data_IF_432654344036
#
_entry.id   IF_432654344036
#
_cell.length_a   1.000
_cell.length_b   1.000
_cell.length_c   1.000
_cell.angle_alpha   90.00
_cell.angle_beta   90.00
_cell.angle_gamma   90.00
#
_symmetry.space_group_name_H-M   'P 1'
#
loop_
_entity.id
_entity.type
_entity.pdbx_description
1 polymer ?
#
# COMPACT_ATOMS: atom_id res chain seq x y z
N UNK A 1 39.97 3.85 16.04
CA UNK A 1 38.78 4.24 16.11
C UNK A 1 38.26 2.52 15.29
N UNK A 2 37.53 1.80 16.05
CA UNK A 2 36.54 0.70 15.42
C UNK A 2 35.52 0.77 15.22
N UNK A 3 34.80 2.54 14.94
CA UNK A 3 33.60 2.64 15.40
C UNK A 3 32.51 2.03 13.73
N UNK A 4 31.11 1.21 14.08
CA UNK A 4 30.49 1.00 12.95
C UNK A 4 30.32 2.35 12.01
N UNK A 5 29.91 2.35 10.50
CA UNK A 5 29.70 3.57 9.87
C UNK A 5 28.44 4.47 10.33
N UNK A 6 27.63 3.41 11.14
CA UNK A 6 26.18 4.40 11.51
C UNK A 6 26.33 3.86 12.77
N UNK A 7 25.16 4.58 13.45
CA UNK A 7 24.97 4.36 14.91
C UNK A 7 25.05 5.65 15.87
N UNK A 8 24.56 5.51 16.89
CA UNK A 8 24.54 6.30 18.02
C UNK A 8 25.45 6.73 18.54
N UNK A 9 26.80 5.81 18.69
CA UNK A 9 28.17 5.94 19.18
C UNK A 9 28.77 6.67 18.06
N UNK A 10 28.76 6.22 16.95
CA UNK A 10 29.25 7.52 15.83
C UNK A 10 28.80 8.51 15.81
N UNK A 11 27.70 8.79 16.08
CA UNK A 11 26.84 10.27 16.30
C UNK A 11 27.57 10.65 17.30
N UNK A 12 27.69 10.31 18.40
CA UNK A 12 28.08 10.72 19.96
C UNK A 12 29.04 11.63 19.63
N UNK A 13 30.54 10.53 19.17
CA UNK A 13 31.23 10.59 18.68
C UNK A 13 31.91 12.00 17.35
N UNK A 14 31.22 12.13 16.53
CA UNK A 14 30.82 13.03 15.40
C UNK A 14 30.45 14.26 16.17
N UNK A 15 29.28 14.21 16.90
CA UNK A 15 29.43 15.42 17.47
C UNK A 15 30.48 16.04 18.19
N UNK A 16 30.90 15.46 18.99
CA UNK A 16 32.08 15.63 20.05
C UNK A 16 33.08 16.18 19.27
N UNK A 17 33.69 15.25 18.45
CA UNK A 17 34.33 15.89 17.11
C UNK A 17 33.85 17.46 16.70
N UNK A 18 33.12 17.90 16.16
CA UNK A 18 32.58 19.01 15.67
C UNK A 18 32.47 19.98 16.53
N UNK A 19 32.32 20.06 17.98
CA UNK A 19 32.16 20.37 19.06
C UNK A 19 33.62 21.26 19.52
N UNK A 20 34.55 20.01 19.51
CA UNK A 20 36.08 20.50 19.47
C UNK A 20 37.12 21.28 18.92
N UNK A 21 36.31 20.72 17.44
CA UNK A 21 37.34 21.80 16.44
C UNK A 21 36.09 22.89 16.06
N UNK A 22 34.90 23.27 16.11
CA UNK A 22 34.48 24.55 16.87
C UNK A 22 34.82 25.33 17.43
N UNK A 23 35.38 24.81 18.93
CA UNK A 23 36.37 25.63 19.85
C UNK A 23 37.50 26.21 19.48
N UNK A 24 38.28 25.72 18.39
CA UNK A 24 39.48 26.29 17.75
C UNK A 24 39.23 26.90 16.34
N UNK A 25 38.42 26.80 15.57
CA UNK A 25 38.42 27.77 14.29
C UNK A 25 37.12 27.81 13.84
N UNK A 26 36.05 28.04 15.06
CA UNK A 26 34.72 28.82 15.08
C UNK A 26 33.79 27.98 14.00
N UNK A 27 33.17 28.81 13.07
CA UNK A 27 32.48 27.98 11.99
C UNK A 27 32.37 27.89 10.75
N UNK A 28 33.94 27.83 10.60
CA UNK A 28 34.96 28.18 9.18
C UNK A 28 35.46 26.62 9.24
N UNK A 29 34.72 25.89 9.31
CA UNK A 29 35.51 24.39 8.96
C UNK A 29 34.24 23.23 8.53
N UNK A 30 35.09 22.03 7.69
CA UNK A 30 34.33 20.98 7.00
C UNK A 30 34.72 19.97 7.80
N UNK A 31 34.13 19.01 8.47
CA UNK A 31 34.38 17.10 8.60
C UNK A 31 34.01 16.64 7.41
N UNK A 32 34.87 15.89 6.77
CA UNK A 32 34.78 15.00 6.18
C UNK A 32 35.04 13.49 5.98
N UNK A 33 33.98 12.91 5.82
CA UNK A 33 34.35 11.35 6.06
C UNK A 33 33.09 10.07 5.64
N UNK A 34 33.42 9.14 5.44
CA UNK A 34 32.35 8.24 5.22
C UNK A 34 30.91 8.01 6.18
N UNK A 35 31.48 8.09 7.78
CA UNK A 35 30.80 8.58 8.84
C UNK A 35 29.68 9.74 8.58
N UNK A 36 30.52 10.67 8.77
CA UNK A 36 29.86 12.01 8.63
C UNK A 36 29.17 11.70 7.67
N UNK A 37 28.92 11.57 6.58
CA UNK A 37 28.52 11.72 5.60
C UNK A 37 26.95 10.69 5.75
N UNK A 38 27.35 9.47 6.41
CA UNK A 38 26.46 8.96 6.89
C UNK A 38 25.26 9.08 7.67
N UNK A 39 26.10 10.26 8.04
CA UNK A 39 25.41 10.63 9.44
C UNK A 39 24.11 11.79 9.13
N UNK A 40 25.26 12.64 8.15
CA UNK A 40 24.48 14.04 8.10
C UNK A 40 23.52 13.74 7.02
N UNK A 41 23.46 12.64 5.90
CA UNK A 41 22.44 11.49 5.77
C UNK A 41 21.32 11.08 5.73
N UNK A 42 21.69 10.57 7.36
CA UNK A 42 20.64 10.13 7.68
C UNK A 42 19.86 11.32 8.55
N UNK A 43 20.73 12.31 8.90
CA UNK A 43 19.51 13.00 9.65
C UNK A 43 18.81 14.06 8.67
N UNK A 44 19.17 13.98 7.44
CA UNK A 44 18.26 15.08 6.73
C UNK A 44 16.98 13.64 5.71
N UNK A 45 17.65 12.70 6.05
CA UNK A 45 16.16 11.80 5.78
C UNK A 45 15.14 11.58 6.47
N UNK A 46 16.00 11.71 7.76
CA UNK A 46 14.55 11.42 8.42
C UNK A 46 13.73 11.97 8.19
N UNK A 47 13.56 13.77 8.43
CA UNK A 47 12.74 14.43 7.98
C UNK A 47 11.98 14.22 6.60
N UNK A 48 12.55 13.84 5.68
CA UNK A 48 12.43 13.63 4.03
C UNK A 48 11.40 12.51 4.42
N UNK A 49 11.71 11.46 4.87
CA UNK A 49 10.81 10.22 4.68
C UNK A 49 9.34 10.31 5.40
N UNK A 50 9.38 11.80 6.90
CA UNK A 50 8.27 11.99 6.89
C UNK A 50 7.18 12.46 5.87
N UNK A 51 7.87 13.10 5.26
CA UNK A 51 7.36 14.11 4.40
C UNK A 51 6.79 13.00 3.31
N UNK A 52 7.74 12.39 2.35
CA UNK A 52 7.31 11.05 1.51
C UNK A 52 6.35 10.20 1.92
N UNK A 53 6.46 9.77 3.46
CA UNK A 53 5.43 8.73 3.60
C UNK A 53 3.95 9.28 3.15
N UNK A 54 4.00 10.58 3.82
CA UNK A 54 2.43 11.45 3.89
C UNK A 54 2.19 11.84 2.64
N UNK A 55 3.07 12.33 1.95
CA UNK A 55 3.02 12.53 0.30
C UNK A 55 2.44 11.32 -0.13
N UNK A 56 3.37 9.76 -0.69
CA UNK A 56 2.69 8.78 -1.06
C UNK A 56 1.39 8.58 -0.16
N UNK A 57 1.01 8.66 1.00
CA UNK A 57 -0.23 8.20 1.49
C UNK A 57 -1.70 9.08 1.06
N UNK A 58 -1.37 10.55 0.84
CA UNK A 58 -1.77 11.40 0.35
C UNK A 58 -2.52 11.19 -1.27
N UNK A 59 -1.88 10.69 -2.18
CA UNK A 59 -1.52 10.76 -3.33
C UNK A 59 -2.53 9.27 -3.51
N UNK A 60 -1.54 7.97 -2.42
CA UNK A 60 -2.67 7.04 -2.76
C UNK A 60 -4.71 6.94 -2.10
N UNK A 61 -4.68 8.07 -1.29
CA UNK A 61 -5.67 8.77 -1.10
C UNK A 61 -6.75 8.83 -1.86
N UNK A 62 -5.81 10.17 -2.59
CA UNK A 62 -6.80 10.43 -3.77
C UNK A 62 -6.84 9.67 -4.56
N UNK A 63 -5.80 8.76 -5.57
CA UNK A 63 -6.50 7.72 -6.26
C UNK A 63 -7.57 6.93 -5.90
N UNK A 64 -7.58 6.15 -4.55
CA UNK A 64 -8.67 5.44 -4.38
C UNK A 64 -10.00 6.03 -4.13
N UNK A 65 -9.76 7.76 -3.59
CA UNK A 65 -11.19 8.12 -3.62
C UNK A 65 -11.72 8.76 -4.77
N UNK A 66 -11.19 8.69 -6.02
CA UNK A 66 -12.17 8.86 -7.18
C UNK A 66 -12.30 7.39 -7.55
N UNK A 67 -11.46 6.46 -7.28
CA UNK A 67 -11.78 5.33 -7.99
C UNK A 67 -12.61 4.71 -7.26
N UNK A 68 -13.29 4.81 -5.81
CA UNK A 68 -14.03 3.76 -5.38
C UNK A 68 -15.32 4.72 -4.44
N UNK A 69 -15.22 6.23 -5.30
CA UNK A 69 -16.04 7.45 -4.78
C UNK A 69 -16.69 6.92 -3.53
N UNK A 70 -15.53 7.03 -2.55
CA UNK A 70 -16.27 6.47 -1.00
C UNK A 70 -15.02 7.36 -0.48
N UNK A 71 -14.96 7.96 0.66
CA UNK A 71 -13.93 8.64 1.53
C UNK A 71 -13.55 7.13 2.64
N UNK A 72 -14.63 6.52 3.05
CA UNK A 72 -14.14 5.43 4.40
C UNK A 72 -13.82 4.40 3.74
N UNK A 73 -13.82 3.85 2.32
CA UNK A 73 -12.85 2.33 2.10
C UNK A 73 -11.14 2.90 1.71
N UNK A 74 -11.10 3.84 1.19
CA UNK A 74 -9.73 4.56 1.05
C UNK A 74 -8.61 4.38 2.39
N UNK A 75 -9.66 4.61 3.52
CA UNK A 75 -9.27 4.78 4.52
C UNK A 75 -8.41 3.26 5.47
N UNK A 76 -9.67 2.59 5.32
CA UNK A 76 -9.53 1.52 5.85
C UNK A 76 -8.63 0.19 4.59
N UNK A 77 -8.22 0.66 3.58
CA UNK A 77 -7.23 0.17 2.31
C UNK A 77 -5.85 0.36 2.90
N UNK A 78 -5.89 2.04 3.58
CA UNK A 78 -4.67 2.87 4.08
C UNK A 78 -3.98 1.85 5.10
N UNK A 79 -5.15 1.80 6.08
CA UNK A 79 -4.74 1.18 7.33
C UNK A 79 -4.35 -0.01 7.38
N UNK A 80 -4.63 -1.22 6.64
CA UNK A 80 -4.29 -2.31 6.22
C UNK A 80 -2.73 -2.40 5.82
N UNK A 81 -2.62 -1.17 4.59
CA UNK A 81 -1.12 -1.63 3.70
C UNK A 81 -0.52 -0.44 5.15
N UNK A 82 -0.70 0.51 5.61
CA UNK A 82 0.68 0.68 6.56
C UNK A 82 0.79 -0.22 7.34
N UNK A 83 -0.56 -1.22 8.16
CA UNK A 83 -0.06 -2.45 9.30
C UNK A 83 0.74 -3.48 8.86
N UNK A 84 0.58 -3.64 7.22
CA UNK A 84 1.81 -4.09 7.02
C UNK A 84 2.94 -4.21 6.48
N UNK A 85 3.36 -2.89 6.07
CA UNK A 85 4.65 -2.11 6.45
C UNK A 85 5.49 -2.15 7.58
N UNK A 86 4.39 -1.57 8.78
CA UNK A 86 5.40 -1.73 9.99
C UNK A 86 5.27 -3.01 10.67
N UNK A 87 4.57 -4.16 10.17
CA UNK A 87 4.50 -5.72 10.94
C UNK A 87 6.08 -5.93 9.93
N UNK A 88 6.59 -5.70 8.86
CA UNK A 88 7.66 -6.09 8.20
C UNK A 88 8.92 -5.30 8.59
N UNK A 89 8.67 -3.72 9.10
CA UNK A 89 9.73 -3.36 9.59
C UNK A 89 10.01 -3.29 11.19
N UNK A 90 9.11 -4.46 11.84
CA UNK A 90 9.01 -4.98 13.65
C UNK A 90 10.05 -5.92 13.42
N UNK A 91 10.60 -6.56 12.02
CA UNK A 91 11.04 -7.63 11.91
C UNK A 91 12.76 -7.47 12.34
N UNK A 92 13.40 -6.60 11.41
CA UNK A 92 14.51 -6.30 11.96
C UNK A 92 15.27 -5.92 13.32
N UNK A 93 14.17 -4.88 13.54
CA UNK A 93 14.58 -4.48 14.99
C UNK A 93 14.05 -5.35 16.32
N UNK A 94 13.42 -6.80 16.00
CA UNK A 94 13.44 -8.14 16.78
C UNK A 94 14.70 -8.98 16.69
N UNK A 95 15.26 -8.80 15.54
CA UNK A 95 16.00 -9.60 15.08
C UNK A 95 17.85 -9.06 14.96
N UNK A 96 17.49 -7.82 15.70
CA UNK A 96 18.64 -6.49 16.04
C UNK A 96 19.91 -5.96 14.58
N UNK A 97 18.88 -6.89 13.07
CA UNK A 97 19.24 -7.17 12.03
C UNK A 97 19.67 -5.54 11.47
N UNK A 98 21.02 -5.01 11.08
CA UNK A 98 20.96 -3.15 10.77
C UNK A 98 19.87 -3.35 9.84
N UNK A 99 19.16 -2.06 9.77
CA UNK A 99 18.73 -1.75 8.50
C UNK A 99 18.96 -0.55 7.88
N UNK A 100 19.53 -0.08 6.95
CA UNK A 100 19.85 0.57 6.39
C UNK A 100 19.02 1.64 5.77
N UNK A 101 19.06 2.70 6.41
CA UNK A 101 18.07 4.22 5.67
C UNK A 101 17.42 4.32 4.59
N UNK A 102 18.40 4.21 3.52
CA UNK A 102 17.74 3.79 2.39
C UNK A 102 16.93 2.46 1.29
N UNK A 103 17.80 1.51 1.97
CA UNK A 103 16.99 0.34 2.47
C UNK A 103 15.38 0.93 2.89
N UNK A 104 15.35 0.95 3.89
CA UNK A 104 13.97 1.26 4.52
C UNK A 104 12.73 2.50 3.69
N UNK A 105 13.66 3.22 2.83
CA UNK A 105 12.81 4.43 1.56
C UNK A 105 12.05 3.48 1.00
N UNK A 106 13.24 2.88 0.25
CA UNK A 106 12.93 2.23 -0.92
C UNK A 106 12.21 1.21 -0.72
N UNK A 107 12.11 0.73 0.14
CA UNK A 107 11.24 -1.07 0.55
C UNK A 107 9.84 -0.42 0.89
N UNK A 108 9.62 1.12 1.77
CA UNK A 108 8.45 1.38 2.28
C UNK A 108 7.31 2.15 1.07
N UNK A 109 8.43 2.52 -0.15
CA UNK A 109 8.11 3.62 -1.67
C UNK A 109 7.14 2.01 -2.22
N UNK A 110 8.35 0.80 -2.19
CA UNK A 110 7.95 0.28 -3.28
C UNK A 110 6.70 -0.96 -2.61
N UNK A 111 6.48 -1.25 -1.53
CA UNK A 111 5.41 -1.91 -0.71
C UNK A 111 4.48 -1.26 -0.58
N UNK A 112 4.09 0.37 -0.75
CA UNK A 112 3.40 0.62 -0.43
C UNK A 112 2.46 0.62 -1.71
N UNK A 113 3.25 1.21 -2.90
CA UNK A 113 2.78 1.11 -4.18
C UNK A 113 2.51 -0.49 -4.40
N UNK A 114 2.79 -1.90 -4.15
CA UNK A 114 2.22 -3.25 -4.80
C UNK A 114 1.48 -3.29 -3.73
N UNK A 115 1.37 -3.62 -2.18
CA UNK A 115 -0.08 -3.65 -1.68
C UNK A 115 -0.83 -3.17 -1.80
N UNK A 116 -0.70 -1.81 -2.46
CA UNK A 116 -2.06 -1.13 -3.12
C UNK A 116 -3.19 -1.77 -4.00
N UNK A 117 -2.47 -2.67 -5.07
CA UNK A 117 -2.62 -2.94 -6.10
C UNK A 117 -3.50 -4.08 -5.40
N UNK A 118 -3.23 -5.07 -4.36
CA UNK A 118 -3.77 -6.41 -4.04
C UNK A 118 -5.27 -6.13 -3.20
N UNK A 119 -5.07 -4.71 -2.55
CA UNK A 119 -6.12 -3.95 -1.81
C UNK A 119 -7.30 -3.85 -2.80
N UNK A 120 -7.13 -2.92 -3.93
CA UNK A 120 -7.78 -2.94 -5.00
C UNK A 120 -8.53 -3.50 -5.71
N UNK A 121 -8.03 -5.00 -5.75
CA UNK A 121 -8.37 -5.93 -6.43
C UNK A 121 -9.56 -6.59 -5.80
N UNK A 122 -9.41 -6.68 -4.65
CA UNK A 122 -9.95 -7.55 -3.61
C UNK A 122 -11.67 -6.31 -3.51
N UNK A 123 -11.28 -5.61 -3.13
CA UNK A 123 -11.98 -4.15 -3.31
C UNK A 123 -13.28 -3.62 -4.25
N UNK A 124 -12.76 -3.63 -5.18
CA UNK A 124 -13.36 -3.74 -7.13
C UNK A 124 -14.28 -4.86 -7.05
N UNK A 125 -13.57 -5.87 -6.25
CA UNK A 125 -14.69 -7.16 -7.03
C UNK A 125 -16.01 -7.77 -5.85
N UNK A 126 -15.70 -6.68 -4.16
CA UNK A 126 -16.53 -6.64 -3.53
C UNK A 126 -17.29 -5.85 -3.88
N UNK A 127 -16.92 -4.55 -4.02
CA UNK A 127 -18.13 -3.47 -4.48
C UNK A 127 -18.97 -3.74 -5.83
N UNK A 128 -18.38 -4.30 -7.00
CA UNK A 128 -19.42 -5.22 -8.02
C UNK A 128 -20.49 -6.43 -6.98
N UNK A 129 -20.24 -7.37 -6.88
CA UNK A 129 -20.74 -8.24 -6.04
C UNK A 129 -21.03 -8.06 -5.23
N UNK A 130 -21.01 -6.75 -4.58
CA UNK A 130 -22.12 -6.64 -3.51
C UNK A 130 -23.50 -6.04 -3.95
N UNK A 131 -23.64 -5.39 -4.92
CA UNK A 131 -24.62 -5.25 -5.97
C UNK A 131 -25.96 -6.29 -5.89
N UNK A 132 -25.25 -7.49 -5.98
CA UNK A 132 -25.98 -8.86 -6.32
C UNK A 132 -26.06 -9.91 -5.07
N UNK A 133 -25.32 -9.75 -3.64
CA UNK A 133 -25.43 -10.66 -3.08
C UNK A 133 -24.95 -9.69 -1.59
N UNK A 134 -25.60 -10.27 -0.70
CA UNK A 134 -25.32 -9.57 0.45
C UNK A 134 -23.82 -9.55 0.96
N UNK A 135 -23.56 -8.63 1.94
CA UNK A 135 -21.76 -8.47 2.19
C UNK A 135 -21.23 -9.45 2.19
N UNK A 136 -21.50 -10.79 3.18
CA UNK A 136 -20.80 -12.15 3.41
C UNK A 136 -20.61 -12.33 2.53
N UNK A 137 -21.29 -13.04 1.71
CA UNK A 137 -21.60 -13.63 0.56
C UNK A 137 -20.46 -12.74 -0.77
N UNK A 138 -20.55 -11.70 -1.09
CA UNK A 138 -19.84 -11.08 -1.85
C UNK A 138 -18.52 -11.31 -1.47
N UNK A 139 -18.25 -10.68 0.13
CA UNK A 139 -16.68 -11.17 -0.12
C UNK A 139 -15.69 -12.25 0.12
N UNK A 140 -16.69 -13.64 -0.27
CA UNK A 140 -15.97 -14.95 -0.18
C UNK A 140 -16.07 -15.11 -1.84
N UNK A 141 -17.07 -14.30 -2.21
CA UNK A 141 -16.88 -14.75 -3.63
C UNK A 141 -15.93 -13.52 -4.49
N UNK A 142 -15.69 -12.24 -3.92
CA UNK A 142 -14.67 -11.40 -4.23
C UNK A 142 -13.31 -12.07 -4.19
N UNK A 143 -13.24 -12.55 -3.03
CA UNK A 143 -12.10 -13.49 -2.91
C UNK A 143 -11.64 -14.54 -3.34
N UNK A 144 -12.27 -15.13 -4.31
CA UNK A 144 -12.32 -16.18 -4.93
C UNK A 144 -11.85 -15.77 -6.41
N UNK A 145 -12.36 -14.98 -6.35
CA UNK A 145 -11.91 -14.03 -7.42
C UNK A 145 -10.73 -13.28 -7.41
N UNK A 146 -10.07 -12.87 -6.73
CA UNK A 146 -9.08 -12.18 -6.44
C UNK A 146 -7.79 -12.73 -6.30
N UNK A 147 -8.52 -14.66 -5.77
CA UNK A 147 -7.09 -15.18 -5.25
C UNK A 147 -5.70 -15.60 -6.23
N UNK A 148 -6.50 -16.12 -7.49
CA UNK A 148 -5.19 -16.59 -7.86
C UNK A 148 -4.03 -15.00 -8.78
N UNK A 149 -5.02 -14.17 -8.73
CA UNK A 149 -4.34 -12.27 -9.31
C UNK A 149 -3.47 -12.43 -8.12
N UNK A 150 -3.96 -12.14 -7.25
CA UNK A 150 -3.12 -11.58 -6.11
C UNK A 150 -1.82 -12.53 -5.58
N UNK A 151 -2.34 -14.11 -5.39
CA UNK A 151 -1.22 -15.29 -5.14
C UNK A 151 -0.37 -15.02 -6.05
N UNK A 152 -0.88 -15.36 -7.23
CA UNK A 152 0.52 -15.18 -8.43
C UNK A 152 1.52 -14.14 -8.79
N UNK A 153 0.92 -13.09 -8.64
CA UNK A 153 2.11 -11.55 -8.35
C UNK A 153 2.41 -11.51 -7.34
N UNK A 154 1.83 -11.73 -6.10
CA UNK A 154 2.91 -11.71 -5.09
C UNK A 154 4.12 -12.87 -4.93
N UNK A 155 3.31 -14.20 -5.64
CA UNK A 155 4.82 -14.94 -5.49
C UNK A 155 5.98 -14.45 -6.50
N UNK A 156 5.78 -13.86 -7.72
CA UNK A 156 6.70 -13.34 -7.84
C UNK A 156 7.61 -12.36 -7.51
N UNK A 157 6.96 -11.28 -6.56
CA UNK A 157 7.71 -10.30 -6.35
C UNK A 157 8.60 -10.83 -4.98
N UNK A 158 7.66 -11.28 -4.40
CA UNK A 158 8.49 -12.34 -2.70
C UNK A 158 9.55 -12.95 -3.57
N UNK A 159 9.19 -14.47 -4.71
CA UNK A 159 10.59 -14.61 -5.07
C UNK A 159 11.65 -13.84 -5.48
N UNK A 160 11.34 -12.46 -6.65
CA UNK A 160 12.07 -11.71 -6.88
C UNK A 160 12.91 -11.02 -5.49
N UNK A 161 11.73 -10.32 -4.62
CA UNK A 161 13.15 -10.34 -3.34
C UNK A 161 14.09 -11.09 -2.82
N UNK A 162 13.46 -12.23 -2.83
CA UNK A 162 14.51 -13.13 -1.75
C UNK A 162 15.73 -13.67 -2.90
N UNK A 163 15.61 -13.35 -4.48
CA UNK A 163 16.41 -14.18 -5.25
C UNK A 163 17.49 -12.93 -5.13
N UNK A 164 17.15 -11.67 -4.78
CA UNK A 164 18.58 -10.18 -4.69
C UNK A 164 18.63 -10.56 -3.68
N UNK A 165 18.44 -10.93 -2.76
CA UNK A 165 18.67 -11.26 -1.14
C UNK A 165 19.97 -11.88 -1.36
N UNK A 166 19.46 -12.97 -1.95
CA UNK A 166 20.84 -14.00 -1.80
C UNK A 166 21.93 -14.21 -2.36
N UNK A 167 21.39 -13.46 -4.21
CA UNK A 167 22.39 -13.23 -5.10
C UNK A 167 23.32 -11.95 -5.18
N UNK A 168 22.93 -11.25 -4.55
CA UNK A 168 23.73 -9.93 -4.37
C UNK A 168 25.40 -9.89 -2.82
N UNK A 169 26.04 -9.43 -3.70
CA UNK A 169 27.12 -9.53 -2.41
C UNK A 169 27.33 -8.31 -1.76
N UNK A 170 25.96 -6.96 -2.22
CA UNK A 170 26.12 -5.92 -1.89
C UNK A 170 25.43 -6.26 -0.22
N UNK A 171 25.62 -5.76 1.03
CA UNK A 171 24.95 -5.51 1.86
C UNK A 171 23.74 -4.76 1.83
N UNK A 172 23.11 -3.60 1.84
CA UNK A 172 22.55 -2.61 1.25
C UNK A 172 21.44 -3.24 0.32
N UNK A 173 21.62 -3.91 -0.58
CA UNK A 173 20.75 -4.45 -2.01
C UNK A 173 20.25 -6.13 -1.22
N UNK A 174 21.06 -6.69 -1.02
CA UNK A 174 20.79 -7.39 0.04
C UNK A 174 19.50 -7.28 1.28
N UNK A 175 19.76 -6.46 1.81
CA UNK A 175 19.05 -6.12 2.61
C UNK A 175 17.59 -5.88 2.28
N UNK A 176 17.88 -4.77 0.91
CA UNK A 176 16.03 -4.40 0.44
C UNK A 176 15.24 -5.63 -0.03
N UNK A 177 16.04 -6.80 -0.45
CA UNK A 177 15.64 -8.03 -1.19
C UNK A 177 14.86 -8.54 -0.26
N UNK A 178 15.44 -8.79 0.64
CA UNK A 178 15.03 -9.81 2.31
C UNK A 178 13.82 -8.77 2.55
N UNK A 179 13.65 -7.40 3.33
CA UNK A 179 12.55 -6.77 3.08
C UNK A 179 11.29 -6.78 2.35
N UNK A 180 11.99 -6.78 0.81
CA UNK A 180 11.06 -6.68 -0.14
C UNK A 180 10.07 -7.90 -0.23
N UNK A 181 11.16 -8.94 -0.31
CA UNK A 181 10.73 -10.47 -0.57
C UNK A 181 9.10 -10.68 0.76
N UNK A 182 10.27 -10.89 1.90
CA UNK A 182 9.01 -10.94 3.28
C UNK A 182 8.19 -10.25 3.74
N UNK A 183 8.63 -8.55 2.94
CA UNK A 183 7.30 -7.68 3.14
C UNK A 183 6.09 -7.86 2.13
N UNK A 184 6.51 -8.51 0.97
CA UNK A 184 5.21 -8.92 0.57
C UNK A 184 4.10 -10.62 1.04
N UNK A 185 4.90 -10.98 1.38
CA UNK A 185 4.48 -12.43 2.17
C UNK A 185 3.51 -11.57 3.24
N UNK A 186 4.20 -11.18 3.64
CA UNK A 186 3.48 -10.28 5.17
C UNK A 186 2.03 -9.32 4.44
N UNK A 187 2.26 -8.65 3.54
CA UNK A 187 1.07 -8.42 3.04
C UNK A 187 0.05 -8.76 2.42
N UNK A 188 0.45 -10.20 1.43
CA UNK A 188 -0.38 -11.44 0.93
C UNK A 188 -1.15 -11.74 2.10
N UNK A 189 -0.65 -12.40 3.25
CA UNK A 189 -1.11 -12.76 4.20
C UNK A 189 -2.38 -11.61 5.24
N UNK A 190 -2.04 -10.44 5.05
CA UNK A 190 -2.65 -9.57 5.69
C UNK A 190 -4.10 -8.75 4.96
N UNK A 191 -4.08 -8.94 3.45
CA UNK A 191 -4.65 -8.40 2.36
C UNK A 191 -5.77 -9.92 2.63
N UNK A 192 -5.36 -10.75 2.61
CA UNK A 192 -6.56 -12.17 2.33
C UNK A 192 -7.08 -12.31 3.20
N UNK A 193 -6.47 -12.34 4.66
CA UNK A 193 -6.94 -12.62 5.83
C UNK A 193 -7.87 -11.56 6.68
N UNK A 194 -6.73 -10.39 6.82
CA UNK A 194 -7.49 -8.97 7.57
C UNK A 194 -8.69 -8.55 6.87
N UNK A 195 -8.47 -7.99 5.72
CA UNK A 195 -8.94 -7.03 4.48
C UNK A 195 -10.13 -7.47 4.53
N UNK A 196 -10.62 -8.79 4.12
CA UNK A 196 -11.96 -9.02 3.76
C UNK A 196 -12.75 -8.81 4.97
N UNK A 197 -12.51 -9.15 6.62
CA UNK A 197 -12.96 -8.87 7.52
C UNK A 197 -13.42 -6.97 7.68
N UNK A 198 -12.14 -6.36 7.50
CA UNK A 198 -12.28 -5.22 7.80
C UNK A 198 -13.06 -3.91 6.45
N UNK A 199 -13.47 -5.20 5.23
CA UNK A 199 -14.38 -4.59 4.61
C UNK A 199 -16.05 -4.96 4.95
N UNK A 200 -16.42 -6.08 5.59
CA UNK A 200 -17.69 -5.98 6.20
C UNK A 200 -18.11 -5.64 7.01
N UNK A 201 -16.83 -5.30 8.17
CA UNK A 201 -16.93 -4.51 9.18
C UNK A 201 -17.30 -2.95 8.92
N UNK A 202 -16.67 -2.50 8.30
CA UNK A 202 -16.37 -1.29 7.47
C UNK A 202 -17.58 -0.76 6.51
N UNK A 203 -18.26 -2.03 6.15
CA UNK A 203 -19.64 -1.98 5.29
C UNK A 203 -20.43 -0.19 5.48
N UNK A 204 -20.71 -0.48 6.64
CA UNK A 204 -21.73 0.75 6.85
C UNK A 204 -21.49 1.82 7.22
N UNK A 205 -19.79 2.10 6.83
CA UNK A 205 -18.73 3.30 6.97
C UNK A 205 -18.59 3.80 5.43
N UNK A 206 -18.45 2.22 4.99
CA UNK A 206 -18.42 2.58 3.26
C UNK A 206 -19.36 3.08 2.44
N UNK A 207 -20.71 2.57 2.93
CA UNK A 207 -22.07 3.62 2.42
C UNK A 207 -22.19 4.82 3.19
N UNK A 208 -22.16 5.02 4.03
CA UNK A 208 -22.36 6.40 4.74
C UNK A 208 -21.39 7.33 4.00
N UNK A 209 -20.51 7.59 3.42
CA UNK A 209 -19.46 8.18 3.27
C UNK A 209 -19.17 7.91 1.59
N UNK A 210 -19.88 7.27 1.09
CA UNK A 210 -20.31 7.22 -0.71
C UNK A 210 -20.84 8.31 -1.17
N UNK A 211 -19.90 8.92 -1.95
CA UNK A 211 -20.51 10.08 -2.85
C UNK A 211 -20.96 10.00 -4.29
N UNK A 212 -21.95 10.37 -4.82
CA UNK A 212 -22.32 10.51 -6.62
C UNK A 212 -21.66 11.67 -6.88
N UNK A 213 -20.43 11.52 -8.20
CA UNK A 213 -20.30 12.66 -8.80
C UNK A 213 -21.09 12.87 -10.12
N UNK A 214 -21.45 14.21 -10.02
CA UNK A 214 -22.36 14.35 -11.11
C UNK A 214 -21.69 15.32 -12.29
N UNK A 215 -21.69 14.03 -13.58
CA UNK A 215 -21.29 14.19 -14.70
C UNK A 215 -20.30 13.17 -15.02
N UNK A 216 -19.72 11.78 -13.87
CA UNK A 216 -19.05 11.11 -14.28
C UNK A 216 -20.06 9.32 -14.56
N UNK A 217 -20.80 9.36 -13.56
CA UNK A 217 -22.10 8.60 -13.96
C UNK A 217 -22.74 8.71 -14.93
N UNK A 218 -22.56 7.93 -15.95
CA UNK A 218 -23.25 7.44 -17.32
C UNK A 218 -24.18 6.58 -16.44
N UNK A 219 -25.30 6.99 -15.74
CA UNK A 219 -26.39 6.44 -15.55
C UNK A 219 -27.12 5.72 -16.52
N UNK A 220 -26.99 4.06 -16.92
CA UNK A 220 -27.89 3.31 -17.82
C UNK A 220 -28.99 3.66 -16.98
N UNK A 221 -29.79 5.27 -17.81
CA UNK A 221 -31.08 4.91 -18.01
C UNK A 221 -31.56 3.82 -17.51
N UNK A 222 -32.00 3.19 -16.69
CA UNK A 222 -33.46 1.78 -16.59
C UNK A 222 -34.48 2.62 -17.27
N UNK A 223 -34.78 2.98 -18.18
CA UNK A 223 -36.29 3.58 -18.42
C UNK A 223 -37.15 2.89 -18.11
N UNK A 224 -37.66 3.19 -17.01
CA UNK A 224 -39.34 2.61 -16.01
C UNK A 224 -39.75 3.85 -17.16
N UNK A 225 -40.27 3.00 -17.80
CA UNK A 225 -41.30 3.59 -18.97
C UNK A 225 -41.87 2.31 -19.33
N UNK A 226 -43.07 2.16 -19.69
CA UNK A 226 -44.05 1.07 -20.91
C UNK A 226 -43.13 1.51 -21.84
N UNK A 227 -42.37 0.37 -22.55
CA UNK A 227 -42.15 0.51 -24.21
C UNK A 227 -42.84 -0.56 -24.70
N UNK A 228 -43.76 0.13 -25.19
CA UNK A 228 -44.31 -0.37 -26.34
C UNK A 228 -44.01 -0.94 -27.87
N UNK A 229 -44.21 -2.22 -27.42
CA UNK A 229 -42.38 -3.27 -28.77
C UNK A 229 -43.71 -3.27 -29.77
N UNK A 230 -43.69 -2.94 -31.27
CA UNK A 230 -44.45 -3.96 -31.98
C UNK A 230 -43.59 -4.63 -32.98
N UNK A 231 -43.29 -5.78 -32.83
CA UNK A 231 -42.22 -6.60 -33.52
C UNK A 231 -41.89 -7.77 -32.52
N UNK A 232 -40.96 -8.39 -33.32
CA UNK A 232 -40.06 -9.87 -32.97
C UNK A 232 -38.52 -9.41 -31.75
N UNK A 233 -38.45 -9.01 -30.92
CA UNK A 233 -37.18 -9.30 -30.14
C UNK A 233 -36.18 -10.12 -29.74
N UNK A 234 -35.59 -9.86 -30.03
CA UNK A 234 -34.36 -10.92 -29.59
C UNK A 234 -33.34 -10.30 -28.82
N UNK A 235 -33.50 -10.52 -27.98
CA UNK A 235 -31.79 -9.98 -26.52
C UNK A 235 -32.51 -10.67 -25.17
N UNK A 236 -31.94 -10.52 -24.35
CA UNK A 236 -32.04 -11.11 -22.80
C UNK A 236 -32.73 -9.61 -22.23
N UNK A 237 -34.10 -10.26 -21.63
CA UNK A 237 -34.71 -9.48 -20.77
C UNK A 237 -34.45 -9.42 -19.38
N UNK A 238 -34.20 -8.34 -18.49
CA UNK A 238 -33.82 -8.87 -16.55
C UNK A 238 -34.89 -7.83 -16.52
N UNK A 239 -36.20 -8.19 -16.20
CA UNK A 239 -37.26 -7.65 -15.11
C UNK A 239 -38.83 -8.52 -15.15
N UNK A 240 -39.67 -7.57 -14.50
CA UNK A 240 -40.49 -8.43 -14.97
C UNK A 240 -41.64 -8.13 -16.23
N UNK A 241 -42.06 -8.42 -16.87
CA UNK A 241 -42.89 -8.07 -18.13
C UNK A 241 -44.34 -8.61 -17.87
N UNK A 242 -44.84 -7.60 -18.09
CA UNK A 242 -46.62 -7.41 -18.11
C UNK A 242 -47.13 -7.48 -19.94
N UNK A 243 -47.12 -8.73 -20.27
CA UNK A 243 -47.35 -8.51 -22.23
C UNK A 243 -48.83 -8.74 -22.37
N UNK A 244 -49.79 -8.19 -22.87
CA UNK A 244 -50.93 -8.59 -23.37
C UNK A 244 -51.02 -9.37 -24.41
N UNK A 245 -51.18 -10.66 -24.57
CA UNK A 245 -51.09 -11.51 -25.93
C UNK A 245 -52.02 -11.64 -27.09
N UNK A 246 -52.39 -10.30 -27.57
CA UNK A 246 -53.27 -10.59 -28.91
C UNK A 246 -53.05 -11.26 -30.10
#
# INVERSE_FOLDING_TARGET
LDLPEEGDDTRSFLDEVHDLVRSYYGDDFYVVGNSTSAVDLSSSFAEDNLLISILSALFVMLILLFTFKSAGLPVLLILVIQGSIWLNFSVPAIENTPLYFLGYLIVNSIQMGANIDYAIVISSHYTELKQQYPPKKAIVEALNASFPTIFTSGTILAAAGSLIAVMTTNPVIATIGDCLGRGTIISIVLVLAVLPQILVLGDTIIERTSFEMPGLDRKVRTASGTMHVHGRVRGYISGVIDAEVN
#
